data_IF_575839807713
#
_entry.id   IF_575839807713
#
_cell.length_a   1.000
_cell.length_b   1.000
_cell.length_c   1.000
_cell.angle_alpha   90.00
_cell.angle_beta   90.00
_cell.angle_gamma   90.00
#
_symmetry.space_group_name_H-M   'P 1'
#
loop_
_entity.id
_entity.type
_entity.pdbx_description
1 polymer ?
#
# COMPACT_ATOMS: atom_id res chain seq x y z
N UNK A 1 -8.66 13.76 2.72
CA UNK A 1 -9.39 12.01 2.52
C UNK A 1 -9.42 11.17 3.93
N UNK A 2 -10.37 10.40 4.30
CA UNK A 2 -10.52 9.75 5.27
C UNK A 2 -9.82 8.09 5.24
N UNK A 3 -9.76 7.01 6.16
CA UNK A 3 -9.17 6.03 6.19
C UNK A 3 -9.29 5.18 4.87
N UNK A 4 -11.09 5.21 4.98
CA UNK A 4 -11.94 3.85 4.20
C UNK A 4 -10.99 4.46 2.86
N UNK A 5 -11.54 5.20 2.53
CA UNK A 5 -11.05 6.29 0.86
C UNK A 5 -9.74 5.90 0.55
N UNK A 6 -8.40 6.13 1.47
CA UNK A 6 -6.80 5.64 1.33
C UNK A 6 -7.11 4.48 1.18
N UNK A 7 -7.34 3.52 2.04
CA UNK A 7 -7.68 2.20 2.06
C UNK A 7 -8.25 1.65 0.61
N UNK A 8 -9.30 1.98 0.33
CA UNK A 8 -9.44 1.76 -1.16
C UNK A 8 -8.56 1.79 -2.26
N UNK A 9 -8.36 3.15 -2.18
CA UNK A 9 -7.01 3.42 -3.12
C UNK A 9 -5.52 2.65 -3.36
N UNK A 10 -5.25 2.38 -2.27
CA UNK A 10 -4.33 1.23 -1.64
C UNK A 10 -4.76 0.09 -1.67
N UNK A 11 -5.50 -0.67 -1.88
CA UNK A 11 -5.93 -1.41 -2.92
C UNK A 11 -6.26 -2.04 -3.88
N UNK A 12 -6.91 -1.02 -4.70
CA UNK A 12 -6.69 -0.43 -6.29
C UNK A 12 -5.46 -0.24 -6.78
N UNK A 13 -4.72 0.52 -5.83
CA UNK A 13 -3.03 0.20 -6.74
C UNK A 13 -2.40 -0.65 -6.79
N UNK A 14 -2.53 -1.48 -5.85
CA UNK A 14 -1.92 -3.12 -5.36
C UNK A 14 -2.35 -3.87 -6.29
N UNK A 15 -4.29 -3.65 -6.84
CA UNK A 15 -4.56 -5.25 -7.58
C UNK A 15 -3.28 -5.68 -8.79
N UNK A 16 -2.66 -4.79 -9.70
CA UNK A 16 -1.97 -5.08 -10.33
C UNK A 16 -0.58 -5.78 -10.09
N UNK A 17 -0.30 -5.53 -8.85
CA UNK A 17 1.41 -6.25 -7.93
C UNK A 17 0.85 -7.18 -7.71
N UNK A 18 -0.57 -7.83 -6.90
CA UNK A 18 -0.55 -8.63 -6.22
C UNK A 18 -0.99 -9.86 -6.89
N UNK A 19 -0.59 -11.07 -6.66
CA UNK A 19 -0.44 -12.66 -6.87
C UNK A 19 -1.46 -13.28 -6.52
N UNK A 20 -1.80 -13.12 -5.29
CA UNK A 20 -3.02 -13.72 -4.82
C UNK A 20 -4.32 -13.23 -4.58
N UNK A 21 -4.66 -12.97 -5.48
CA UNK A 21 -5.76 -12.45 -5.86
C UNK A 21 -7.44 -12.71 -4.58
N UNK A 22 -7.07 -13.91 -4.22
CA UNK A 22 -8.44 -14.40 -3.14
C UNK A 22 -7.76 -13.55 -1.66
N UNK A 23 -6.74 -13.14 -1.23
CA UNK A 23 -5.91 -12.87 0.02
C UNK A 23 -6.41 -10.77 -0.13
N UNK A 24 -6.72 -10.66 -2.02
CA UNK A 24 -6.71 -9.57 -1.72
C UNK A 24 -8.30 -9.08 -2.05
N UNK A 25 -9.05 -10.03 -2.44
CA UNK A 25 -10.44 -10.36 -2.04
C UNK A 25 -10.88 -9.75 -0.30
N UNK A 26 -10.02 -10.29 0.36
CA UNK A 26 -10.08 -10.49 2.00
C UNK A 26 -9.16 -9.12 2.78
N UNK A 27 -8.62 -8.61 1.88
CA UNK A 27 -7.49 -7.71 2.62
C UNK A 27 -8.05 -6.76 3.73
N UNK A 28 -7.32 -6.48 4.68
CA UNK A 28 -8.02 -5.37 5.62
C UNK A 28 -6.44 -5.25 6.06
N UNK A 29 -6.27 -3.95 6.84
CA UNK A 29 -5.39 -3.27 7.87
C UNK A 29 -4.37 -4.02 8.05
N UNK A 30 -4.92 -5.57 8.75
CA UNK A 30 -3.68 -6.38 9.04
C UNK A 30 -2.78 -7.11 7.99
N UNK A 31 -3.43 -6.49 6.38
CA UNK A 31 -3.08 -7.89 5.80
C UNK A 31 -1.75 -7.40 5.07
N UNK A 32 -0.76 -8.48 5.20
CA UNK A 32 0.59 -8.04 4.99
C UNK A 32 0.94 -8.14 3.52
N UNK A 33 1.68 -7.25 2.53
CA UNK A 33 1.34 -7.25 1.50
C UNK A 33 2.29 -8.06 0.87
N UNK A 34 3.56 -8.33 1.53
CA UNK A 34 4.62 -9.14 0.81
C UNK A 34 4.00 -10.97 0.81
N UNK A 35 3.94 -10.56 1.67
CA UNK A 35 3.76 -12.31 2.60
C UNK A 35 2.48 -12.52 2.36
N UNK A 36 0.86 -12.01 2.39
CA UNK A 36 -0.27 -12.51 2.52
C UNK A 36 -0.71 -12.07 1.06
N UNK A 37 -0.56 -10.85 0.43
CA UNK A 37 -1.09 -11.33 -0.76
C UNK A 37 0.05 -11.14 -2.02
N UNK A 38 1.41 -11.48 -1.75
CA UNK A 38 1.82 -11.96 -2.94
C UNK A 38 2.98 -11.24 -3.68
N UNK A 39 3.07 -9.93 -2.88
CA UNK A 39 3.48 -8.66 -3.82
C UNK A 39 5.03 -8.98 -3.99
N UNK A 40 5.69 -9.24 -4.98
CA UNK A 40 7.63 -9.14 -5.26
C UNK A 40 7.72 -7.77 -4.83
N UNK A 41 8.77 -8.37 -3.64
CA UNK A 41 9.29 -6.90 -3.44
C UNK A 41 10.01 -6.16 -4.25
N UNK A 42 10.96 -6.84 -5.30
CA UNK A 42 11.50 -5.55 -6.23
C UNK A 42 10.16 -4.69 -6.70
N UNK A 43 8.89 -5.22 -6.76
CA UNK A 43 7.95 -4.14 -7.21
C UNK A 43 7.54 -3.48 -6.10
N UNK A 44 7.95 -3.21 -4.59
CA UNK A 44 7.52 -2.53 -3.74
C UNK A 44 7.54 -1.24 -4.20
N UNK A 45 8.81 -0.73 -4.69
CA UNK A 45 9.24 1.01 -5.23
C UNK A 45 8.44 1.34 -6.26
N UNK A 46 7.60 0.25 -6.99
CA UNK A 46 6.57 0.61 -8.43
C UNK A 46 5.63 1.36 -7.30
N UNK A 47 5.10 0.15 -6.61
CA UNK A 47 3.88 0.60 -5.97
C UNK A 47 3.65 1.91 -5.10
N UNK A 48 5.11 2.17 -4.29
CA UNK A 48 5.27 3.31 -3.90
C UNK A 48 5.22 4.56 -4.50
N UNK A 49 5.89 4.33 -5.86
CA UNK A 49 5.68 5.80 -6.95
C UNK A 49 4.34 5.70 -7.05
N UNK A 50 3.60 4.90 -7.06
CA UNK A 50 2.12 4.96 -7.40
C UNK A 50 1.85 5.51 -6.19
N UNK A 51 1.98 5.26 -5.15
CA UNK A 51 1.19 6.05 -4.08
C UNK A 51 1.72 7.75 -4.14
N UNK A 52 2.55 7.96 -4.30
CA UNK A 52 2.88 9.01 -4.56
C UNK A 52 2.40 10.12 -5.61
N UNK A 53 2.31 9.50 -6.47
CA UNK A 53 1.62 9.97 -7.48
C UNK A 53 -0.20 10.07 -7.25
N UNK A 54 -0.70 8.96 -7.01
CA UNK A 54 -1.92 9.23 -6.68
C UNK A 54 -2.28 9.86 -5.63
N UNK A 55 -1.82 10.46 -4.66
CA UNK A 55 -1.83 11.22 -3.56
C UNK A 55 -1.06 12.36 -3.51
N UNK A 56 -0.37 12.84 -4.44
CA UNK A 56 0.50 13.78 -4.32
C UNK A 56 1.29 14.14 -2.88
N UNK A 57 2.04 13.30 -2.68
CA UNK A 57 3.01 13.12 -1.36
C UNK A 57 4.13 12.45 -2.02
N UNK A 58 5.22 12.92 -0.94
CA UNK A 58 6.39 12.04 -1.19
C UNK A 58 7.23 11.19 0.04
N UNK A 59 7.64 9.55 -0.84
CA UNK A 59 7.60 8.61 0.34
C UNK A 59 9.40 8.69 0.47
N UNK A 60 10.18 8.60 1.54
CA UNK A 60 11.32 8.40 1.46
C UNK A 60 10.99 6.80 1.71
N UNK A 61 12.99 6.57 1.46
CA UNK A 61 13.16 5.49 1.44
C UNK A 61 13.54 4.48 2.67
N UNK A 62 13.41 5.37 3.92
CA UNK A 62 13.06 4.87 5.04
C UNK A 62 11.93 5.01 5.49
N UNK A 63 10.57 5.28 4.66
CA UNK A 63 9.20 4.89 5.40
C UNK A 63 8.84 4.24 4.49
N UNK A 64 9.52 3.93 3.09
CA UNK A 64 9.45 2.04 2.48
C UNK A 64 9.74 1.35 3.60
N UNK A 65 10.39 1.08 3.78
CA UNK A 65 10.69 -0.14 5.22
C UNK A 65 10.35 -0.55 6.24
N UNK A 66 9.26 0.70 6.55
CA UNK A 66 7.81 0.16 7.75
C UNK A 66 6.90 0.20 7.19
N UNK A 67 7.13 0.23 5.82
CA UNK A 67 5.31 -0.72 5.12
C UNK A 67 5.65 -1.86 5.35
N UNK A 68 4.76 -2.28 5.67
CA UNK A 68 4.51 -4.53 5.90
C UNK A 68 3.18 -4.77 5.68
N UNK A 69 2.38 -4.07 6.40
CA UNK A 69 0.78 -4.24 5.91
C UNK A 69 0.45 -3.47 5.18
N UNK A 70 -1.10 -3.53 4.79
CA UNK A 70 -1.88 -2.14 4.23
C UNK A 70 -2.07 -1.05 5.07
N UNK A 71 -2.05 -1.62 6.42
CA UNK A 71 -2.09 -0.45 7.31
C UNK A 71 -1.50 0.14 7.69
N UNK A 72 -0.34 -0.51 7.39
CA UNK A 72 1.18 0.75 7.61
C UNK A 72 0.62 1.66 6.08
N UNK A 73 0.95 1.18 5.14
CA UNK A 73 0.95 1.95 3.92
C UNK A 73 -0.05 3.21 3.99
N UNK A 74 -1.22 2.87 4.69
CA UNK A 74 -3.09 3.74 5.10
C UNK A 74 -2.45 4.73 5.91
N UNK A 75 -1.61 4.63 7.20
CA UNK A 75 -0.91 5.22 7.91
C UNK A 75 0.10 6.23 7.59
N UNK A 76 1.02 5.63 7.01
CA UNK A 76 1.82 6.86 5.98
C UNK A 76 1.56 7.71 5.18
N UNK A 77 0.14 7.01 4.25
CA UNK A 77 0.06 8.19 3.55
C UNK A 77 -0.99 9.46 4.32
N UNK A 78 -1.58 8.72 5.61
CA UNK A 78 -2.82 9.75 6.00
C UNK A 78 -1.48 10.71 6.80
N UNK A 79 -0.69 10.36 7.69
CA UNK A 79 0.56 11.13 7.94
C UNK A 79 0.94 12.00 7.03
N UNK A 80 1.23 12.00 5.74
CA UNK A 80 1.77 12.81 4.44
C UNK A 80 0.68 13.77 4.00
N UNK A 81 -0.35 12.99 3.94
CA UNK A 81 -1.37 14.13 3.31
C UNK A 81 -2.06 15.18 4.74
N UNK A 82 -1.76 14.97 5.54
CA UNK A 82 -2.50 15.44 6.86
C UNK A 82 -1.43 16.52 7.37
#
# INVERSE_FOLDING_TARGET
>A
MDQTEIFDQVVKILTPYVKNQEALKRASLATHILDDLKVNSARLVDVVLEFEDAFDIEIDDDDVDKVETVGNAVELIEAKIG
#
